data_IF_881022703531
#
_entry.id   IF_881022703531
#
_cell.length_a   1.000
_cell.length_b   1.000
_cell.length_c   1.000
_cell.angle_alpha   90.00
_cell.angle_beta   90.00
_cell.angle_gamma   90.00
#
_symmetry.space_group_name_H-M   'P 1'
#
loop_
_entity.id
_entity.type
_entity.pdbx_description
1 polymer ?
#
# COMPACT_ATOMS: atom_id res chain seq x y z
N UNK A 1 33.14 -2.94 21.27
CA UNK A 1 31.29 -2.35 22.08
C UNK A 1 30.30 -2.99 20.91
N UNK A 2 29.45 -4.33 21.38
CA UNK A 2 28.85 -4.52 20.80
C UNK A 2 27.35 -3.78 21.02
N UNK A 3 26.77 -3.20 20.03
CA UNK A 3 25.30 -2.71 20.29
C UNK A 3 24.29 -3.56 20.73
N UNK A 4 23.35 -3.20 22.41
CA UNK A 4 22.42 -4.06 22.30
C UNK A 4 21.72 -4.47 21.38
N UNK A 5 21.87 -5.95 21.19
CA UNK A 5 20.70 -6.59 19.90
C UNK A 5 18.96 -6.31 20.66
N UNK A 6 18.28 -5.67 19.36
CA UNK A 6 17.10 -5.36 19.86
C UNK A 6 16.08 -6.85 19.72
N UNK A 7 15.63 -6.69 21.07
CA UNK A 7 15.19 -7.87 21.79
C UNK A 7 13.55 -7.91 20.84
N UNK A 8 13.84 -9.45 19.38
CA UNK A 8 13.11 -9.56 17.98
C UNK A 8 11.84 -9.60 19.26
N UNK A 9 10.58 -8.76 18.74
CA UNK A 9 9.33 -9.16 19.63
C UNK A 9 9.01 -10.55 19.05
N UNK A 10 8.46 -11.38 20.14
CA UNK A 10 8.29 -12.88 19.53
C UNK A 10 6.99 -12.28 18.46
N UNK A 11 6.00 -11.36 17.99
CA UNK A 11 4.99 -12.00 16.78
C UNK A 11 5.77 -10.95 16.08
N UNK A 12 7.14 -9.97 15.80
CA UNK A 12 7.06 -9.59 14.39
C UNK A 12 7.74 -11.07 13.30
N UNK A 13 6.71 -10.48 12.38
CA UNK A 13 6.83 -11.37 11.09
C UNK A 13 7.21 -11.07 10.25
N UNK A 14 7.06 -10.08 9.64
CA UNK A 14 7.43 -9.20 8.20
C UNK A 14 8.08 -8.60 8.53
N UNK A 15 9.43 -8.27 8.11
CA UNK A 15 9.78 -7.18 7.76
C UNK A 15 10.43 -6.99 6.76
N UNK A 16 10.69 -5.35 6.53
CA UNK A 16 11.23 -4.51 5.93
C UNK A 16 11.78 -3.45 5.91
N UNK A 17 12.95 -3.05 4.77
CA UNK A 17 13.40 -2.49 4.89
C UNK A 17 13.49 -0.99 4.76
N UNK A 18 14.40 0.39 4.78
CA UNK A 18 14.41 1.35 4.09
C UNK A 18 14.98 1.21 2.62
N UNK A 19 14.07 1.79 2.09
CA UNK A 19 13.92 1.79 0.26
C UNK A 19 14.62 2.92 -0.19
N UNK A 20 15.41 3.41 -0.64
CA UNK A 20 16.00 4.36 -1.71
C UNK A 20 15.53 4.12 -3.02
N UNK A 21 14.72 5.27 -3.25
CA UNK A 21 15.01 5.43 -5.10
C UNK A 21 16.57 5.72 -4.94
N UNK A 22 17.28 5.87 -6.53
CA UNK A 22 18.84 5.98 -7.05
C UNK A 22 18.77 7.65 -6.92
N UNK A 23 17.65 8.74 -6.69
CA UNK A 23 18.12 10.41 -6.50
C UNK A 23 17.98 10.13 -5.03
N UNK A 24 17.98 9.32 -3.75
CA UNK A 24 18.53 9.52 -2.52
C UNK A 24 16.98 9.50 -1.86
N UNK A 25 15.95 9.93 -2.64
CA UNK A 25 14.82 9.90 -1.85
C UNK A 25 14.28 8.71 -1.41
N UNK A 26 13.60 8.30 -0.30
CA UNK A 26 12.78 7.22 0.48
C UNK A 26 11.49 7.12 -0.40
N UNK A 27 12.02 5.82 -0.85
CA UNK A 27 10.61 4.90 -1.22
C UNK A 27 9.57 4.67 -0.77
N UNK A 28 8.33 4.95 -0.54
CA UNK A 28 7.40 4.60 0.18
C UNK A 28 6.76 2.98 0.55
N UNK A 29 8.06 2.46 1.36
CA UNK A 29 8.06 0.98 1.52
C UNK A 29 7.34 0.58 2.54
N UNK A 30 6.61 1.48 3.80
CA UNK A 30 6.24 1.03 4.67
C UNK A 30 5.57 2.16 5.57
N UNK A 31 4.11 2.03 5.11
CA UNK A 31 2.62 2.36 5.26
C UNK A 31 1.76 1.54 5.96
N UNK A 32 0.74 2.88 6.77
CA UNK A 32 -0.31 2.28 7.27
C UNK A 32 -1.27 1.56 6.50
N UNK A 33 -1.74 0.24 6.86
CA UNK A 33 -3.21 -0.12 6.22
C UNK A 33 -4.03 1.22 5.50
N UNK A 34 -4.49 1.11 4.09
CA UNK A 34 -5.62 1.81 3.85
C UNK A 34 -6.73 1.60 4.45
N UNK A 35 -7.29 2.83 4.80
CA UNK A 35 -8.60 3.02 5.73
C UNK A 35 -9.10 3.70 4.63
N UNK A 36 -10.59 3.41 4.53
CA UNK A 36 -11.45 4.41 3.63
C UNK A 36 -12.05 5.23 4.75
N UNK A 37 -12.41 5.38 6.25
CA UNK A 37 -12.94 6.05 7.01
C UNK A 37 -11.29 7.06 7.06
N UNK A 38 -10.55 6.43 7.63
CA UNK A 38 -8.95 7.73 7.40
C UNK A 38 -8.73 8.66 6.22
N UNK A 39 -9.24 8.33 5.06
CA UNK A 39 -8.77 8.91 4.00
C UNK A 39 -9.74 9.41 3.90
N UNK A 40 -11.56 9.43 4.26
CA UNK A 40 -12.17 10.22 4.12
C UNK A 40 -12.29 11.96 4.84
N UNK A 41 -12.38 11.02 6.50
CA UNK A 41 -11.96 12.54 7.22
C UNK A 41 -10.86 12.63 7.22
N UNK A 42 -9.62 12.56 6.68
CA UNK A 42 -8.20 13.18 6.33
C UNK A 42 -8.89 14.50 4.89
N UNK A 43 -9.94 14.16 4.09
CA UNK A 43 -10.30 14.85 2.72
C UNK A 43 -10.90 15.89 3.70
N UNK A 44 -12.28 15.27 4.42
CA UNK A 44 -13.15 16.44 5.28
C UNK A 44 -12.31 17.20 6.56
N UNK A 45 -11.42 16.45 6.74
CA UNK A 45 -11.29 17.62 8.31
C UNK A 45 -10.01 18.41 7.98
N UNK A 46 -8.98 17.56 7.45
CA UNK A 46 -7.91 17.70 7.47
C UNK A 46 -7.69 19.50 6.51
N UNK A 47 -8.71 20.16 5.97
CA UNK A 47 -8.48 21.41 5.49
C UNK A 47 -9.00 22.36 6.02
N UNK A 48 -9.50 22.16 7.84
CA UNK A 48 -9.42 22.73 8.07
C UNK A 48 -9.07 22.72 9.72
N UNK A 49 -8.91 21.77 10.05
CA UNK A 49 -7.60 20.70 10.99
C UNK A 49 -6.86 20.46 11.12
N UNK A 50 -5.21 20.69 10.43
CA UNK A 50 -4.43 20.06 10.03
C UNK A 50 -3.88 18.81 11.44
N UNK A 51 -3.75 19.68 12.31
CA UNK A 51 -3.17 18.73 13.33
C UNK A 51 -4.13 17.36 13.83
N UNK A 52 -5.36 17.44 13.20
CA UNK A 52 -6.94 16.42 14.06
C UNK A 52 -5.58 14.62 14.06
N UNK A 53 -6.60 13.50 14.19
CA UNK A 53 -5.90 12.66 14.11
C UNK A 53 -5.57 11.46 13.21
N UNK A 54 -6.88 11.64 12.05
CA UNK A 54 -7.02 10.51 10.58
C UNK A 54 -5.71 11.81 10.21
N UNK A 55 -5.72 12.99 10.22
CA UNK A 55 -4.67 13.48 9.27
C UNK A 55 -2.98 13.59 9.45
N UNK A 56 -2.76 13.27 10.72
CA UNK A 56 -1.55 13.43 11.53
C UNK A 56 -1.47 11.73 11.04
N UNK A 57 -2.52 10.28 11.09
CA UNK A 57 -2.05 9.55 10.73
C UNK A 57 -1.97 9.29 9.39
N UNK A 58 -2.49 10.14 8.52
CA UNK A 58 -2.10 10.04 6.99
C UNK A 58 -0.97 10.75 6.58
N UNK A 59 -0.23 11.81 7.61
CA UNK A 59 0.81 12.63 7.36
C UNK A 59 2.27 11.28 7.58
N UNK A 60 1.99 10.55 8.60
CA UNK A 60 2.94 9.69 9.32
C UNK A 60 3.59 8.97 8.14
N UNK A 61 3.47 8.55 6.78
CA UNK A 61 3.91 7.91 5.71
C UNK A 61 5.06 9.21 5.23
N UNK A 62 5.25 10.55 6.54
CA UNK A 62 6.49 11.21 5.56
C UNK A 62 7.38 11.84 7.22
N UNK A 63 7.29 10.84 7.94
CA UNK A 63 7.54 10.47 9.58
C UNK A 63 9.37 10.35 9.00
N UNK A 64 10.03 10.93 9.57
CA UNK A 64 11.66 10.30 9.37
C UNK A 64 11.76 8.58 9.65
N UNK A 65 13.14 8.18 8.85
CA UNK A 65 12.86 6.67 9.13
C UNK A 65 13.12 6.23 10.63
N UNK A 66 12.06 5.22 10.82
CA UNK A 66 12.39 4.77 12.47
C UNK A 66 11.80 3.64 12.68
N UNK A 67 12.38 2.47 13.39
CA UNK A 67 11.75 1.50 13.49
C UNK A 67 10.66 1.19 14.22
N UNK A 68 9.71 0.63 13.88
CA UNK A 68 8.59 0.53 14.04
C UNK A 68 7.67 -0.13 13.37
N UNK A 69 6.14 -0.50 13.90
CA UNK A 69 4.78 -1.82 13.76
C UNK A 69 4.60 -0.35 12.66
N UNK A 70 3.87 -1.08 11.22
CA UNK A 70 3.61 -0.53 10.16
C UNK A 70 2.19 -1.70 9.62
N UNK A 71 1.55 -1.03 8.72
CA UNK A 71 0.28 -1.82 8.25
C UNK A 71 0.60 -2.47 7.64
N UNK A 72 1.68 -2.00 6.48
CA UNK A 72 1.97 -3.53 5.49
C UNK A 72 3.45 -2.52 5.17
N UNK A 73 4.00 -3.64 4.40
CA UNK A 73 5.60 -3.40 3.69
C UNK A 73 5.57 -3.58 2.41
N UNK A 74 6.04 -3.13 1.37
CA UNK A 74 6.44 -3.10 0.00
C UNK A 74 7.07 -4.19 -0.27
N UNK A 75 6.20 -4.90 -1.04
CA UNK A 75 7.08 -6.70 -2.08
C UNK A 75 8.27 -5.69 -2.52
N UNK A 76 8.82 -5.02 -2.71
CA UNK A 76 10.22 -4.71 -3.58
C UNK A 76 11.50 -5.38 -2.75
N UNK A 77 11.35 -5.53 -0.92
CA UNK A 77 12.27 -6.01 -0.38
C UNK A 77 11.44 -6.30 0.94
N UNK A 78 11.20 -7.69 0.92
CA UNK A 78 10.80 -8.12 2.05
C UNK A 78 10.74 -9.53 2.59
N UNK A 79 11.38 -9.40 4.19
CA UNK A 79 11.47 -10.68 4.69
C UNK A 79 10.10 -11.06 5.83
N UNK A 80 9.71 -12.20 5.24
CA UNK A 80 8.32 -12.65 6.31
C UNK A 80 8.79 -14.54 6.91
N UNK A 81 8.39 -14.56 7.92
CA UNK A 81 8.21 -15.52 8.51
C UNK A 81 7.80 -16.69 7.64
N UNK A 82 8.16 -18.05 7.66
CA UNK A 82 7.77 -18.68 7.08
C UNK A 82 6.00 -19.17 7.73
N UNK A 83 6.18 -19.63 8.88
CA UNK A 83 5.11 -19.94 9.71
C UNK A 83 3.58 -18.77 9.69
N UNK A 84 4.24 -17.53 9.71
CA UNK A 84 3.13 -16.46 9.26
C UNK A 84 2.66 -16.29 7.95
N UNK A 85 3.14 -16.44 6.55
CA UNK A 85 3.45 -16.33 5.33
C UNK A 85 2.31 -17.83 5.29
N UNK A 86 2.50 -19.07 5.64
CA UNK A 86 1.51 -19.92 5.83
C UNK A 86 0.30 -20.01 6.53
N UNK A 87 -0.06 -19.62 7.63
CA UNK A 87 -0.95 -19.27 8.02
C UNK A 87 -2.11 -17.86 7.30
N UNK A 88 -1.69 -17.06 6.66
CA UNK A 88 -2.30 -16.37 5.98
C UNK A 88 -2.46 -17.15 4.23
N UNK A 89 -2.03 -17.57 3.87
CA UNK A 89 -1.98 -18.67 2.82
C UNK A 89 -1.02 -17.79 1.69
N UNK A 90 -0.03 -17.09 2.18
CA UNK A 90 0.99 -16.36 0.96
C UNK A 90 0.26 -14.95 0.64
N UNK A 91 0.68 -14.89 -1.03
CA UNK A 91 0.21 -14.08 -1.74
C UNK A 91 -0.76 -14.20 -2.44
N UNK A 92 -2.16 -13.39 -2.53
CA UNK A 92 -3.15 -14.02 -3.00
C UNK A 92 -3.31 -13.63 -4.54
N UNK A 93 -3.36 -14.70 -5.20
CA UNK A 93 -3.24 -14.36 -6.52
C UNK A 93 -4.30 -13.92 -7.74
N UNK A 94 -5.15 -13.27 -6.95
CA UNK A 94 -5.63 -12.38 -7.93
C UNK A 94 -5.27 -11.34 -7.87
N UNK A 95 -4.38 -11.10 -7.10
CA UNK A 95 -3.26 -9.40 -7.54
C UNK A 95 -2.39 -10.29 -8.77
N UNK A 96 -2.24 -9.74 -9.55
CA UNK A 96 -1.17 -9.67 -10.53
C UNK A 96 -0.42 -8.58 -10.41
N UNK A 97 -0.76 -7.28 -9.83
CA UNK A 97 0.26 -6.08 -9.36
C UNK A 97 -0.80 -5.28 -8.67
N UNK A 98 -0.24 -4.45 -7.58
CA UNK A 98 -0.80 -3.77 -7.01
C UNK A 98 -1.35 -4.42 -6.19
N UNK A 99 -1.29 -3.92 -4.36
CA UNK A 99 -2.42 -4.04 -3.33
C UNK A 99 -1.95 -5.96 -3.01
N UNK A 100 -1.28 -6.14 -3.93
CA UNK A 100 -1.06 -7.86 -3.04
C UNK A 100 -0.24 -7.73 -2.08
N UNK A 101 0.87 -6.67 -1.81
CA UNK A 101 1.66 -6.40 -0.33
C UNK A 101 0.72 -5.76 0.64
N UNK A 102 -0.31 -4.61 0.23
CA UNK A 102 -1.31 -4.49 1.26
C UNK A 102 -1.76 -5.24 2.02
N UNK A 103 -2.86 -5.87 0.85
CA UNK A 103 -3.49 -7.48 1.36
C UNK A 103 -3.02 -8.38 2.40
N UNK A 104 -1.35 -8.56 1.79
CA UNK A 104 -0.54 -9.40 2.74
C UNK A 104 -0.47 -8.89 3.78
N UNK A 105 -0.11 -7.75 3.81
CA UNK A 105 0.57 -7.32 5.23
C UNK A 105 -0.74 -7.10 6.28
N UNK A 106 -1.55 -6.94 5.42
CA UNK A 106 -3.30 -6.77 6.29
C UNK A 106 -3.77 -8.43 6.81
N UNK A 107 -3.99 -9.05 6.11
CA UNK A 107 -4.29 -10.66 6.71
C UNK A 107 -3.12 -11.08 7.73
N UNK A 108 -1.65 -10.60 7.58
CA UNK A 108 -0.55 -11.19 8.42
C UNK A 108 -0.95 -10.12 9.89
N UNK A 109 -1.56 -9.14 10.01
CA UNK A 109 -1.62 -8.57 10.64
C UNK A 109 -3.18 -8.80 11.72
N UNK A 110 -3.89 -9.42 10.48
CA UNK A 110 -5.35 -10.09 11.27
C UNK A 110 -5.09 -11.31 12.13
N UNK A 111 -4.02 -12.28 11.46
CA UNK A 111 -3.45 -13.84 12.08
C UNK A 111 -2.73 -13.05 13.62
N UNK A 112 -2.62 -11.62 14.04
CA UNK A 112 -2.36 -11.59 15.27
C UNK A 112 -0.80 -11.27 15.29
N UNK A 113 -0.30 -11.14 14.02
CA UNK A 113 0.99 -11.17 13.63
C UNK A 113 1.59 -9.71 13.08
N UNK A 114 2.90 -9.33 13.30
CA UNK A 114 3.48 -8.03 13.18
C UNK A 114 4.49 -7.63 12.18
N UNK A 115 3.86 -6.33 11.24
CA UNK A 115 4.78 -6.04 10.44
C UNK A 115 5.69 -4.91 10.78
N UNK A 116 6.65 -4.72 10.28
CA UNK A 116 7.85 -4.06 11.56
C UNK A 116 8.86 -3.38 10.35
N UNK A 117 8.92 -2.11 9.96
CA UNK A 117 9.96 -1.62 9.42
C UNK A 117 11.04 -1.03 10.34
N UNK A 118 11.67 -1.88 9.37
CA UNK A 118 13.67 -1.55 10.00
C UNK A 118 14.56 -1.15 9.23
N UNK A 119 14.45 0.22 9.46
CA UNK A 119 15.30 1.71 8.46
C UNK A 119 16.76 1.32 8.96
N UNK A 120 17.46 0.60 9.87
CA UNK A 120 19.03 -0.48 9.89
C UNK A 120 18.98 -0.60 8.99
N UNK A 121 18.76 -1.82 8.14
CA UNK A 121 19.01 -2.30 6.73
C UNK A 121 18.28 -1.51 5.55
N UNK A 122 18.99 -1.22 4.89
CA UNK A 122 19.05 -0.39 3.67
C UNK A 122 19.00 -0.91 2.23
N UNK A 123 18.13 -0.76 1.37
CA UNK A 123 17.84 -1.40 -0.39
C UNK A 123 18.12 -0.16 -1.14
N UNK A 124 18.31 -0.07 -2.08
CA UNK A 124 18.17 0.73 -3.24
C UNK A 124 17.46 0.07 -4.66
N UNK A 125 15.92 0.57 -4.77
CA UNK A 125 15.22 0.43 -6.00
C UNK A 125 15.09 0.87 -6.82
N UNK A 126 15.88 0.21 -8.34
CA UNK A 126 16.14 0.82 -9.29
C UNK A 126 14.48 0.25 -9.80
N UNK A 127 13.66 1.89 -9.95
CA UNK A 127 12.59 1.82 -10.62
C UNK A 127 12.69 1.61 -11.98
N UNK A 128 11.99 0.45 -12.58
CA UNK A 128 11.67 0.48 -13.98
C UNK A 128 11.50 -0.89 -14.90
N UNK A 129 11.75 -1.89 -14.12
CA UNK A 129 11.56 -3.49 -14.63
C UNK A 129 10.45 -4.23 -14.74
N UNK A 130 9.26 -3.93 -13.82
CA UNK A 130 7.96 -4.62 -13.81
C UNK A 130 7.00 -3.77 -14.34
N UNK A 131 7.16 -2.49 -14.62
CA UNK A 131 6.13 -1.24 -14.94
C UNK A 131 6.60 -1.45 -16.32
N UNK A 132 6.32 -2.13 -17.27
CA UNK A 132 6.71 -1.73 -18.49
C UNK A 132 5.15 -0.95 -19.24
N UNK A 133 5.77 0.05 -20.19
CA UNK A 133 5.54 0.30 -21.22
C UNK A 133 3.91 1.12 -21.51
N UNK A 134 2.96 0.54 -20.46
CA UNK A 134 1.54 0.60 -21.33
C UNK A 134 0.68 0.97 -19.32
N UNK A 135 0.61 2.52 -19.98
CA UNK A 135 0.24 3.06 -18.82
C UNK A 135 -1.54 2.90 -17.81
N UNK A 136 -2.21 2.73 -19.24
CA UNK A 136 -3.69 1.74 -19.37
C UNK A 136 -3.89 0.47 -19.10
N UNK A 137 -2.83 -0.13 -19.39
CA UNK A 137 -2.92 -1.43 -18.87
C UNK A 137 -2.69 -1.30 -16.81
N UNK A 138 -1.68 -0.31 -16.80
CA UNK A 138 -1.22 -0.65 -15.47
C UNK A 138 -2.35 0.29 -14.48
N UNK A 139 -3.30 1.04 -15.09
CA UNK A 139 -4.38 1.80 -14.55
C UNK A 139 -5.34 0.83 -14.08
N UNK A 140 -5.39 0.45 -15.66
CA UNK A 140 -6.59 -1.07 -14.95
C UNK A 140 -6.26 -2.53 -14.63
N UNK A 141 -5.21 -2.45 -14.20
CA UNK A 141 -4.44 -3.37 -13.04
C UNK A 141 -4.91 -2.78 -11.52
N UNK A 142 -4.14 -1.91 -11.75
CA UNK A 142 -4.19 -1.41 -10.07
C UNK A 142 -5.84 -0.44 -9.48
N UNK A 143 -6.63 -0.32 -10.46
CA UNK A 143 -7.87 -0.34 -10.41
C UNK A 143 -8.61 -2.01 -9.79
N UNK A 144 -8.45 -2.93 -10.49
CA UNK A 144 -9.00 -4.57 -10.75
C UNK A 144 -8.39 -4.47 -9.25
N UNK A 145 -7.15 -4.70 -8.91
CA UNK A 145 -6.58 -4.80 -7.20
C UNK A 145 -7.10 -4.11 -6.42
N UNK A 146 -7.52 -2.42 -6.36
CA UNK A 146 -8.09 -2.10 -5.72
C UNK A 146 -9.56 -2.44 -5.43
N UNK A 147 -10.43 -2.65 -6.13
CA UNK A 147 -11.47 -3.37 -6.27
C UNK A 147 -11.75 -4.74 -5.39
N UNK A 148 -10.89 -5.58 -5.82
CA UNK A 148 -10.41 -6.25 -5.24
C UNK A 148 -10.52 -6.64 -3.30
N UNK A 149 -9.33 -5.67 -3.17
CA UNK A 149 -9.26 -5.18 -1.88
C UNK A 149 -10.43 -4.77 -0.86
N UNK A 150 -11.22 -3.47 -1.40
CA UNK A 150 -11.96 -3.11 -1.35
C UNK A 150 -13.09 -4.08 -0.90
N UNK A 151 -13.21 -4.95 -2.06
CA UNK A 151 -14.96 -5.48 -2.19
C UNK A 151 -14.90 -6.85 -0.74
N UNK A 152 -13.63 -7.39 -0.74
CA UNK A 152 -13.14 -8.25 0.42
C UNK A 152 -13.36 -7.63 2.03
N UNK A 153 -13.40 -6.16 2.07
CA UNK A 153 -13.49 -5.84 3.14
C UNK A 153 -14.44 -5.17 3.41
N UNK A 154 -15.68 -5.40 2.32
CA UNK A 154 -17.17 -4.91 2.62
C UNK A 154 -17.97 -6.05 1.83
N UNK A 155 -17.63 -7.39 2.36
CA UNK A 155 -18.22 -8.62 1.96
C UNK A 155 -19.81 -8.79 2.02
N UNK A 156 -20.57 -7.91 2.92
CA UNK A 156 -21.74 -8.16 3.89
C UNK A 156 -22.88 -7.85 2.39
N UNK A 157 -24.02 -8.52 2.36
CA UNK A 157 -24.83 -8.21 0.93
C UNK A 157 -25.53 -6.70 1.06
N UNK A 158 -25.20 -6.09 2.04
CA UNK A 158 -25.82 -4.50 2.61
C UNK A 158 -25.13 -3.87 2.24
N UNK A 159 -23.93 -3.96 2.08
CA UNK A 159 -22.36 -3.02 1.53
C UNK A 159 -22.47 -3.14 -0.14
N UNK A 160 -23.41 -4.18 -0.79
CA UNK A 160 -23.93 -3.96 -2.59
C UNK A 160 -23.49 -2.40 -3.03
N UNK A 161 -24.42 -1.46 -2.32
CA UNK A 161 -24.51 -0.28 -2.78
C UNK A 161 -23.29 0.67 -2.68
N UNK A 162 -22.24 0.03 -1.82
CA UNK A 162 -20.92 0.82 -1.60
C UNK A 162 -20.14 0.57 -2.86
N UNK A 163 -20.15 -1.34 -3.06
CA UNK A 163 -19.15 -1.81 -3.74
C UNK A 163 -19.17 -1.42 -5.25
N UNK A 164 -20.50 -1.09 -5.55
CA UNK A 164 -21.28 -0.39 -6.74
C UNK A 164 -21.15 0.79 -7.08
N UNK A 165 -20.67 1.58 -5.90
CA UNK A 165 -20.25 3.18 -5.82
C UNK A 165 -18.68 3.13 -6.32
N UNK A 166 -18.39 2.11 -5.45
CA UNK A 166 -16.65 2.24 -5.42
C UNK A 166 -16.16 1.49 -7.03
N UNK A 167 -16.24 0.35 -7.87
CA UNK A 167 -16.46 0.54 -9.19
C UNK A 167 -16.60 1.01 -9.37
N UNK A 168 -17.92 1.98 -9.52
CA UNK A 168 -18.07 3.44 -10.06
C UNK A 168 -17.06 3.70 -10.47
N UNK A 169 -16.95 4.60 -9.71
CA UNK A 169 -16.03 5.57 -9.36
C UNK A 169 -14.54 5.15 -10.27
N UNK A 170 -13.89 4.14 -10.21
CA UNK A 170 -12.58 3.94 -10.46
C UNK A 170 -13.27 3.71 -11.81
N UNK A 171 -14.18 2.97 -12.19
CA UNK A 171 -14.36 3.08 -14.40
C UNK A 171 -14.43 4.16 -15.02
N UNK A 172 -15.08 5.99 -13.57
CA UNK A 172 -15.12 7.21 -14.24
C UNK A 172 -13.81 7.81 -14.46
N UNK A 173 -13.25 7.41 -13.47
CA UNK A 173 -11.21 7.82 -13.21
C UNK A 173 -11.05 7.46 -14.14
N UNK A 174 -10.74 5.63 -14.52
CA UNK A 174 -10.14 5.32 -16.13
C UNK A 174 -10.51 5.90 -17.20
N UNK A 175 -11.96 6.46 -17.25
CA UNK A 175 -12.16 6.98 -18.71
C UNK A 175 -11.57 7.93 -18.25
N UNK A 176 -11.63 8.99 -17.25
CA UNK A 176 -11.23 10.13 -17.83
C UNK A 176 -9.75 10.47 -18.03
N UNK A 177 -8.91 9.74 -17.04
CA UNK A 177 -7.60 9.20 -17.64
C UNK A 177 -7.15 9.07 -18.89
N UNK A 178 -7.47 7.83 -19.51
CA UNK A 178 -7.70 7.39 -20.78
C UNK A 178 -7.93 8.29 -21.96
N UNK A 179 -9.22 8.91 -21.76
CA UNK A 179 -9.41 10.56 -22.51
C UNK A 179 -8.49 11.41 -22.29
N UNK A 180 -7.89 11.73 -21.43
CA UNK A 180 -7.21 12.83 -21.27
C UNK A 180 -5.71 12.63 -21.97
N UNK A 181 -5.53 11.18 -22.14
CA UNK A 181 -3.96 10.74 -22.69
C UNK A 181 -4.31 10.96 -24.33
N UNK A 182 -5.41 10.00 -24.86
CA UNK A 182 -5.97 10.46 -26.03
C UNK A 182 -6.00 11.82 -26.45
N UNK A 183 -6.47 12.82 -25.89
CA UNK A 183 -6.81 14.26 -26.19
C UNK A 183 -5.75 14.63 -26.18
N UNK A 184 -4.04 14.42 -25.37
CA UNK A 184 -2.90 15.09 -25.80
C UNK A 184 -1.96 14.18 -26.62
N UNK A 185 -2.21 13.08 -26.68
CA UNK A 185 -1.87 12.81 -28.62
C UNK A 185 -2.16 13.44 -29.44
N UNK A 186 -3.44 13.46 -29.65
CA UNK A 186 -4.41 14.18 -30.40
C UNK A 186 -3.66 15.45 -30.87
N UNK A 187 -3.39 16.34 -29.79
CA UNK A 187 -2.86 17.44 -29.80
C UNK A 187 -1.41 17.95 -30.33
N UNK A 188 -0.75 16.68 -30.35
CA UNK A 188 0.86 16.50 -30.40
C UNK A 188 0.90 16.60 -31.90
N UNK A 189 0.40 16.70 -33.21
CA UNK A 189 0.86 16.35 -34.67
C UNK A 189 0.21 18.41 -35.16
#
# INVERSE_FOLDING_TARGET
MLTPGHTRAPRSSSLGPLVRDPDGSVYPSARHQPSLVRGGMHAVVGPFWKSNPWTAAYRQDRQEPSEREVGWLSGSCLLVRRAAFDAVGGFDERYFMYMEDVDLGDRIARAGWQNVYVPSAEVLHHKGHSTGRDPARNLAAHHRSTYTFLADRYPAVWQAPLRWTIRGALAARAGVVVGSSRRKQGKGH
#
